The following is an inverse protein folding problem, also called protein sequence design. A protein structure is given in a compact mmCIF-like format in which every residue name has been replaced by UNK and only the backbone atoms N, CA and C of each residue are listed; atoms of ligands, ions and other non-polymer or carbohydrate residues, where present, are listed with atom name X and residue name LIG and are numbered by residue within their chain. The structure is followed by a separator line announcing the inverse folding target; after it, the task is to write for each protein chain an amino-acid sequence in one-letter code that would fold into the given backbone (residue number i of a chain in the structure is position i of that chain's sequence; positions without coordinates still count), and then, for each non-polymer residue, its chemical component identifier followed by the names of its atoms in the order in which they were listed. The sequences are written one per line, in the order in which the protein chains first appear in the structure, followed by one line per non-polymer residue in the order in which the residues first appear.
data_IF_002766295779
#
_entry.id   IF_002766295779
#
_cell.length_a   1.000
_cell.length_b   1.000
_cell.length_c   1.000
_cell.angle_alpha   90.00
_cell.angle_beta   90.00
_cell.angle_gamma   90.00
#
_symmetry.space_group_name_H-M   'P 1'
#
loop_
_entity.id
_entity.type
_entity.pdbx_description
1 polymer ?
#
# COMPACT_ATOMS: atom_id res chain seq x y z
N UNK A 1 -43.47 -23.93 -25.79
CA UNK A 1 -43.28 -22.90 -24.58
C UNK A 1 -41.25 -23.46 -24.28
N UNK A 2 -40.87 -23.49 -24.52
CA UNK A 2 -39.52 -23.75 -23.39
C UNK A 2 -38.27 -23.12 -24.70
N UNK A 3 -38.36 -21.69 -23.45
CA UNK A 3 -37.00 -21.07 -22.90
C UNK A 3 -36.75 -20.80 -21.85
N UNK A 4 -36.92 -21.37 -20.45
CA UNK A 4 -36.62 -20.68 -19.45
C UNK A 4 -35.63 -21.65 -18.77
N UNK A 5 -34.47 -22.44 -19.20
CA UNK A 5 -33.61 -23.43 -19.04
C UNK A 5 -31.95 -22.79 -19.56
N UNK A 6 -31.64 -20.94 -19.58
CA UNK A 6 -30.39 -21.07 -19.57
C UNK A 6 -29.83 -19.75 -19.50
N UNK A 7 -30.14 -19.49 -17.94
CA UNK A 7 -29.79 -18.18 -17.79
C UNK A 7 -29.41 -18.92 -15.84
N UNK A 8 -29.26 -19.83 -15.13
CA UNK A 8 -28.77 -19.64 -13.66
C UNK A 8 -27.62 -20.42 -13.69
N UNK A 9 -27.01 -20.69 -14.77
CA UNK A 9 -25.77 -21.73 -14.66
C UNK A 9 -24.16 -21.23 -15.11
N UNK A 10 -24.08 -19.87 -15.04
CA UNK A 10 -23.02 -19.18 -15.66
C UNK A 10 -22.51 -18.36 -14.04
N UNK A 11 -23.07 -18.46 -12.83
CA UNK A 11 -22.78 -17.65 -11.28
C UNK A 11 -22.05 -18.61 -10.45
N UNK A 12 -21.75 -20.06 -11.15
CA UNK A 12 -21.19 -21.23 -9.83
C UNK A 12 -19.76 -21.52 -10.21
N UNK A 13 -19.14 -21.01 -10.92
CA UNK A 13 -17.88 -21.76 -11.82
C UNK A 13 -16.73 -20.81 -10.93
N UNK A 14 -16.70 -19.69 -10.02
CA UNK A 14 -16.05 -18.71 -9.27
C UNK A 14 -15.42 -19.47 -7.60
N UNK A 15 -16.61 -20.29 -7.34
CA UNK A 15 -16.52 -21.17 -5.62
C UNK A 15 -15.60 -21.94 -5.93
N UNK A 16 -13.86 -21.59 -6.04
CA UNK A 16 -13.03 -22.52 -6.34
C UNK A 16 -11.46 -22.24 -5.42
N UNK A 17 -11.00 -21.11 -5.48
CA UNK A 17 -10.37 -20.37 -5.11
C UNK A 17 -9.81 -19.66 -3.81
N UNK A 18 -10.25 -20.08 -2.77
CA UNK A 18 -9.88 -19.77 -1.54
C UNK A 18 -9.17 -20.78 -1.23
N UNK A 19 -9.13 -21.76 -1.41
CA UNK A 19 -8.13 -22.71 -1.27
C UNK A 19 -6.78 -23.09 -1.64
N UNK A 20 -6.75 -22.05 -2.96
CA UNK A 20 -5.04 -22.31 -3.70
C UNK A 20 -3.98 -22.03 -3.36
N UNK A 21 -3.72 -20.67 -2.30
CA UNK A 21 -2.97 -20.89 -1.92
C UNK A 21 -2.92 -20.66 -0.39
N UNK A 22 -3.50 -21.87 0.15
CA UNK A 22 -2.92 -21.86 1.70
C UNK A 22 -2.15 -22.91 2.09
N UNK A 23 -1.37 -22.90 2.85
CA UNK A 23 -0.37 -23.97 3.01
C UNK A 23 -1.11 -25.16 3.90
N UNK A 24 -0.92 -26.13 3.11
CA UNK A 24 -1.32 -27.70 3.61
C UNK A 24 -1.27 -27.86 4.98
N UNK A 25 -1.70 -28.76 5.86
CA UNK A 25 -1.50 -29.62 7.32
C UNK A 25 -0.10 -30.18 6.71
N UNK A 26 0.50 -30.56 5.86
CA UNK A 26 2.00 -30.97 5.72
C UNK A 26 3.04 -29.88 5.72
N UNK A 27 2.92 -28.45 5.25
CA UNK A 27 3.44 -27.50 4.79
C UNK A 27 3.86 -26.91 6.18
N UNK A 28 2.59 -26.58 6.93
CA UNK A 28 2.28 -26.23 8.28
C UNK A 28 3.34 -27.32 9.30
N UNK A 29 3.31 -28.56 8.83
CA UNK A 29 3.87 -29.30 9.84
C UNK A 29 5.74 -29.23 9.15
N UNK A 30 6.18 -28.77 8.55
CA UNK A 30 7.47 -27.94 7.59
C UNK A 30 7.91 -27.11 8.43
N UNK A 31 6.98 -26.50 7.95
CA UNK A 31 7.02 -25.09 8.70
C UNK A 31 7.07 -24.97 10.47
N UNK A 32 6.36 -26.05 10.93
CA UNK A 32 6.62 -25.88 12.16
C UNK A 32 8.07 -26.48 13.00
N UNK A 33 8.32 -27.67 11.89
CA UNK A 33 9.31 -28.41 12.71
C UNK A 33 10.83 -27.17 11.91
N UNK A 34 10.84 -26.43 10.87
CA UNK A 34 11.76 -25.60 10.38
C UNK A 34 12.07 -24.25 11.57
N UNK A 35 10.73 -23.80 12.10
CA UNK A 35 10.91 -22.74 13.13
C UNK A 35 9.48 -22.27 14.05
N UNK A 36 9.35 -23.13 14.84
CA UNK A 36 8.11 -23.01 15.37
C UNK A 36 7.70 -21.68 16.00
N UNK A 37 8.53 -20.64 15.73
CA UNK A 37 8.12 -19.25 15.88
C UNK A 37 8.00 -18.67 14.83
N UNK A 38 7.88 -19.02 13.74
CA UNK A 38 7.28 -18.43 12.19
C UNK A 38 5.51 -19.19 12.14
N UNK A 39 5.50 -19.99 12.41
CA UNK A 39 4.51 -20.53 11.84
C UNK A 39 2.95 -19.53 12.52
N UNK A 40 3.23 -19.13 13.63
CA UNK A 40 1.12 -18.77 13.79
C UNK A 40 1.32 -17.04 13.26
N UNK A 41 3.13 -16.50 12.51
CA UNK A 41 2.86 -15.23 11.81
C UNK A 41 2.09 -15.70 10.38
N UNK A 42 2.66 -16.99 9.87
CA UNK A 42 2.27 -17.11 8.66
C UNK A 42 0.80 -17.40 8.61
N UNK A 43 0.35 -18.40 9.67
CA UNK A 43 -1.24 -18.45 9.64
C UNK A 43 -1.96 -17.10 10.12
N UNK A 44 -1.50 -16.29 10.21
CA UNK A 44 -1.91 -15.10 10.86
C UNK A 44 -2.23 -14.17 9.43
N UNK A 45 -1.41 -14.43 8.35
CA UNK A 45 -1.65 -14.02 7.22
C UNK A 45 -2.81 -14.20 6.17
N UNK A 46 -2.67 -15.78 6.67
CA UNK A 46 -3.84 -16.69 5.94
C UNK A 46 -5.67 -16.57 6.46
N UNK A 47 -5.36 -16.16 7.80
CA UNK A 47 -6.60 -15.98 8.09
C UNK A 47 -7.21 -14.44 8.18
N UNK A 48 -6.25 -13.38 7.94
CA UNK A 48 -6.69 -12.14 7.41
C UNK A 48 -7.34 -12.17 6.31
N UNK A 49 -6.51 -13.26 5.34
CA UNK A 49 -6.92 -13.30 3.69
C UNK A 49 -8.28 -13.84 3.70
N UNK A 50 -8.28 -15.11 4.21
CA UNK A 50 -9.74 -15.91 4.87
C UNK A 50 -11.15 -15.40 5.34
N UNK A 51 -10.33 -14.01 5.99
CA UNK A 51 -11.66 -12.95 6.78
C UNK A 51 -11.93 -12.21 5.80
N UNK A 52 -11.16 -11.62 4.43
CA UNK A 52 -11.24 -10.72 3.67
C UNK A 52 -12.03 -11.19 2.95
N UNK A 53 -11.83 -12.61 2.30
CA UNK A 53 -12.71 -13.40 0.95
C UNK A 53 -14.16 -13.77 1.83
N UNK A 54 -14.48 -13.49 3.06
CA UNK A 54 -15.70 -13.70 3.55
C UNK A 54 -16.24 -12.49 3.67
N UNK A 55 -16.24 -11.35 4.11
CA UNK A 55 -16.51 -10.27 3.57
C UNK A 55 -16.42 -9.71 2.54
N UNK A 56 -16.06 -9.70 1.43
CA UNK A 56 -16.16 -9.27 -0.13
C UNK A 56 -17.37 -10.41 -0.32
N UNK A 57 -17.71 -11.31 -0.03
CA UNK A 57 -18.56 -12.64 -0.64
C UNK A 57 -19.43 -11.85 0.08
N UNK A 58 -19.20 -11.05 1.70
CA UNK A 58 -21.00 -10.31 2.32
C UNK A 58 -21.14 -8.96 1.85
N UNK A 59 -20.26 -8.50 0.36
CA UNK A 59 -20.71 -7.23 -0.63
C UNK A 59 -19.73 -6.18 0.46
N UNK A 60 -18.94 -6.57 1.69
CA UNK A 60 -17.97 -5.75 1.98
C UNK A 60 -16.92 -5.20 2.16
N UNK A 61 -16.74 -4.36 1.37
CA UNK A 61 -15.34 -3.50 0.97
C UNK A 61 -14.60 -3.49 1.90
N UNK A 62 -15.17 -3.07 3.50
CA UNK A 62 -13.68 -2.98 4.48
C UNK A 62 -13.30 -4.21 4.83
N UNK A 63 -12.23 -4.72 4.07
CA UNK A 63 -11.49 -5.72 4.19
C UNK A 63 -10.04 -4.83 4.95
N UNK A 64 -9.05 -6.31 5.69
CA UNK A 64 -7.96 -5.98 6.32
C UNK A 64 -7.00 -5.71 5.56
N UNK A 65 -5.71 -5.87 6.27
CA UNK A 65 -4.62 -5.11 5.22
C UNK A 65 -4.07 -6.65 6.09
N UNK A 66 -3.42 -7.39 4.95
CA UNK A 66 -2.68 -9.26 6.16
C UNK A 66 -1.13 -8.35 6.50
N UNK A 67 -0.67 -7.38 6.22
CA UNK A 67 0.41 -7.18 6.62
C UNK A 67 1.72 -8.24 6.04
N UNK A 68 1.29 -8.68 4.94
CA UNK A 68 2.75 -9.69 4.63
C UNK A 68 3.67 -9.65 4.44
N UNK A 69 4.45 -8.40 4.48
CA UNK A 69 5.67 -8.28 4.39
C UNK A 69 6.62 -8.13 5.87
N UNK A 70 5.70 -7.45 6.51
CA UNK A 70 6.34 -7.08 7.93
C UNK A 70 6.17 -8.61 8.75
N UNK A 71 4.98 -9.55 8.40
CA UNK A 71 5.12 -10.77 9.06
C UNK A 71 5.80 -11.46 8.40
N UNK A 72 5.98 -11.97 7.63
CA UNK A 72 6.92 -12.40 6.60
C UNK A 72 8.74 -11.98 7.50
N UNK A 73 8.83 -10.83 7.35
CA UNK A 73 10.03 -10.27 7.99
C UNK A 73 10.30 -10.82 9.05
N UNK A 74 9.11 -10.32 10.01
CA UNK A 74 9.44 -10.94 11.58
C UNK A 74 8.97 -12.58 11.79
N UNK A 75 8.63 -13.23 11.12
CA UNK A 75 8.83 -14.96 11.08
C UNK A 75 10.18 -14.74 10.61
N UNK A 76 11.22 -14.46 9.48
CA UNK A 76 11.89 -15.00 9.15
C UNK A 76 13.23 -14.57 9.72
N UNK A 77 13.47 -13.44 10.40
CA UNK A 77 14.48 -12.70 11.81
C UNK A 77 14.21 -13.51 12.79
N UNK A 78 13.58 -14.64 13.02
CA UNK A 78 13.37 -15.59 14.26
C UNK A 78 13.84 -16.45 13.74
N UNK A 79 14.31 -16.94 12.55
CA UNK A 79 14.60 -18.03 11.66
C UNK A 79 16.12 -18.02 11.70
N UNK A 80 17.00 -18.81 11.60
CA UNK A 80 18.01 -19.11 11.40
C UNK A 80 18.46 -18.84 9.83
N UNK A 81 19.65 -18.26 9.21
CA UNK A 81 19.84 -17.92 7.46
C UNK A 81 19.52 -19.17 6.80
N UNK A 82 20.04 -20.33 7.42
CA UNK A 82 19.45 -21.89 6.93
C UNK A 82 18.11 -22.09 6.68
N UNK A 83 17.08 -21.96 7.98
CA UNK A 83 15.90 -21.94 8.30
C UNK A 83 15.35 -21.40 7.49
N UNK A 84 15.90 -19.95 7.35
CA UNK A 84 15.00 -18.80 6.20
C UNK A 84 14.87 -19.38 5.09
N UNK A 85 15.76 -19.70 4.44
CA UNK A 85 15.72 -20.26 2.88
C UNK A 85 14.77 -21.88 2.97
N UNK A 86 15.02 -22.29 3.95
CA UNK A 86 13.99 -23.37 3.83
C UNK A 86 12.61 -23.12 3.81
N UNK A 87 12.33 -22.09 4.73
CA UNK A 87 10.76 -21.66 4.88
C UNK A 87 10.84 -20.70 3.11
N UNK A 88 11.34 -19.89 2.84
CA UNK A 88 11.10 -19.52 1.57
C UNK A 88 10.45 -20.72 0.49
N UNK A 89 11.29 -21.82 0.51
CA UNK A 89 10.54 -22.87 -0.42
C UNK A 89 9.39 -23.67 -0.13
N UNK A 90 8.96 -23.31 0.96
CA UNK A 90 7.70 -24.22 1.52
C UNK A 90 6.64 -23.21 1.68
N UNK A 91 6.62 -22.00 1.49
CA UNK A 91 5.76 -20.70 1.68
C UNK A 91 5.77 -20.27 0.31
N UNK A 92 4.94 -19.91 -0.45
CA UNK A 92 4.65 -18.90 -1.57
C UNK A 92 3.97 -17.65 -1.46
N UNK A 93 5.40 -16.65 -1.19
CA UNK A 93 5.07 -14.87 -0.37
C UNK A 93 4.30 -14.11 -1.87
N UNK A 94 5.00 -14.81 -2.90
CA UNK A 94 4.08 -14.28 -4.03
C UNK A 94 2.15 -14.58 -4.40
N UNK A 95 1.84 -15.87 -3.76
CA UNK A 95 0.67 -16.22 -3.88
C UNK A 95 -0.01 -15.38 -2.55
N UNK A 96 0.19 -14.88 -1.58
CA UNK A 96 -0.40 -14.52 -0.60
C UNK A 96 -0.61 -12.57 -1.20
N UNK A 97 0.75 -12.00 -1.64
CA UNK A 97 0.82 -10.98 -2.34
C UNK A 97 -0.51 -10.95 -3.62
N UNK A 98 -0.60 -11.81 -4.49
CA UNK A 98 -1.50 -12.14 -5.63
C UNK A 98 -2.75 -12.26 -4.82
N UNK A 99 -3.06 -13.10 -3.99
CA UNK A 99 -4.66 -12.88 -3.60
C UNK A 99 -4.94 -11.57 -2.44
N UNK A 100 -4.13 -10.73 -1.48
CA UNK A 100 -4.10 -9.89 -1.27
C UNK A 100 -4.43 -8.85 -2.23
N UNK A 101 -3.53 -8.55 -3.53
CA UNK A 101 -4.43 -7.95 -4.41
C UNK A 101 -5.68 -8.01 -4.88
N UNK A 102 -6.12 -9.28 -5.26
CA UNK A 102 -7.39 -9.81 -5.75
C UNK A 102 -8.56 -9.27 -4.79
N UNK A 103 -8.62 -9.43 -3.41
CA UNK A 103 -9.24 -9.09 -2.72
C UNK A 103 -9.39 -7.66 -2.73
N UNK A 104 -8.17 -6.65 -2.59
CA UNK A 104 -8.44 -5.22 -3.23
C UNK A 104 -9.28 -5.01 -4.23
N UNK A 105 -8.55 -5.68 -5.36
CA UNK A 105 -9.99 -5.43 -6.86
C UNK A 105 -10.77 -5.71 -6.92
N UNK A 106 -11.61 -6.55 -5.80
CA UNK A 106 -12.72 -6.99 -5.38
C UNK A 106 -13.47 -5.89 -5.03
N UNK A 107 -13.07 -5.57 -3.56
CA UNK A 107 -13.09 -4.47 -2.83
C UNK A 107 -13.92 -3.26 -3.86
N UNK A 108 -12.69 -2.57 -4.30
CA UNK A 108 -12.98 -1.46 -5.56
C UNK A 108 -14.14 -1.73 -6.55
N UNK A 109 -14.45 -2.99 -6.82
CA UNK A 109 -15.07 -3.40 -8.02
C UNK A 109 -16.57 -2.70 -7.15
N UNK A 110 -16.92 -3.36 -5.85
CA UNK A 110 -18.13 -3.51 -5.15
C UNK A 110 -18.95 -1.76 -4.44
N UNK A 111 -17.66 -1.05 -4.46
CA UNK A 111 -17.13 0.43 -4.46
C UNK A 111 -17.78 1.48 -6.03
N UNK A 112 -17.36 0.35 -6.92
CA UNK A 112 -18.36 1.10 -8.67
C UNK A 112 -19.25 0.98 -9.09
N UNK A 113 -19.59 -0.58 -8.18
CA UNK A 113 -21.23 -0.92 -8.74
C UNK A 113 -22.12 0.22 -8.20
N UNK A 114 -21.50 0.79 -6.85
CA UNK A 114 -22.94 1.61 -6.19
C UNK A 114 -23.00 3.00 -7.22
N UNK A 115 -22.00 3.05 -8.22
CA UNK A 115 -22.44 4.07 -8.68
C UNK A 115 -23.23 3.78 -9.70
N UNK A 116 -23.29 3.00 -10.29
CA UNK A 116 -23.99 2.59 -11.29
C UNK A 116 -25.58 2.68 -11.44
N UNK A 117 -26.23 2.54 -10.05
CA UNK A 117 -27.58 2.67 -9.62
C UNK A 117 -27.71 3.85 -9.21
N UNK A 118 -26.80 5.32 -9.30
CA UNK A 118 -27.49 6.53 -9.37
C UNK A 118 -26.66 7.03 -9.88
N UNK A 119 -26.70 7.81 -11.61
CA UNK A 119 -26.60 8.88 -12.16
C UNK A 119 -25.79 8.58 -12.92
N UNK A 120 -25.15 9.45 -14.52
CA UNK A 120 -26.27 9.76 -15.34
C UNK A 120 -25.58 11.40 -14.70
N UNK A 121 -24.07 11.81 -15.60
CA UNK A 121 -24.06 13.22 -16.32
C UNK A 121 -23.09 13.36 -15.52
N UNK A 122 -21.77 14.39 -15.59
CA UNK A 122 -21.26 14.69 -16.87
C UNK A 122 -19.66 15.06 -17.01
N UNK A 123 -19.34 14.57 -18.39
CA UNK A 123 -17.99 15.30 -18.50
C UNK A 123 -17.67 16.50 -18.95
N UNK A 124 -16.55 16.97 -18.50
CA UNK A 124 -15.89 18.00 -19.41
C UNK A 124 -14.88 18.45 -18.61
N UNK A 125 -13.58 18.27 -19.17
CA UNK A 125 -12.41 19.12 -19.51
C UNK A 125 -11.98 19.95 -18.83
N UNK A 126 -10.69 20.27 -18.62
CA UNK A 126 -9.66 21.40 -18.42
C UNK A 126 -8.08 20.66 -18.97
N UNK A 127 -8.02 20.56 -20.11
CA UNK A 127 -5.75 20.04 -19.99
C UNK A 127 -5.99 21.95 -20.61
N UNK A 128 -4.44 22.03 -19.61
CA UNK A 128 -3.06 22.73 -21.16
C UNK A 128 -1.76 22.93 -19.91
N UNK A 129 -0.95 22.69 -20.69
CA UNK A 129 0.41 23.52 -21.13
C UNK A 129 1.02 24.32 -19.61
N UNK A 130 1.63 23.02 -19.06
CA UNK A 130 3.34 23.79 -19.04
C UNK A 130 4.73 23.28 -20.01
N UNK A 131 5.02 23.13 -20.70
CA UNK A 131 6.68 22.48 -20.67
C UNK A 131 7.53 23.19 -20.45
N UNK A 132 8.28 23.06 -18.86
CA UNK A 132 9.95 23.51 -18.85
C UNK A 132 10.86 22.45 -19.12
N UNK A 133 11.71 23.12 -19.67
CA UNK A 133 13.16 22.75 -20.34
C UNK A 133 14.17 22.80 -18.94
N UNK A 134 15.41 21.78 -17.98
CA UNK A 134 16.24 21.53 -17.90
C UNK A 134 16.84 20.09 -17.23
N UNK A 135 17.73 19.46 -18.12
CA UNK A 135 18.98 19.39 -18.06
C UNK A 135 19.98 18.42 -17.55
N UNK A 136 20.46 17.34 -17.97
CA UNK A 136 21.27 16.60 -17.50
C UNK A 136 22.61 16.96 -16.66
N UNK A 137 22.73 16.86 -15.63
CA UNK A 137 24.02 16.72 -15.41
C UNK A 137 24.36 15.66 -14.15
N UNK A 138 25.40 14.54 -15.06
CA UNK A 138 26.22 13.35 -13.99
C UNK A 138 25.80 12.88 -12.74
N UNK A 139 25.82 11.82 -12.37
CA UNK A 139 26.04 11.28 -11.79
C UNK A 139 26.41 9.40 -11.59
N UNK A 140 27.74 9.17 -11.97
CA UNK A 140 28.25 8.02 -11.81
C UNK A 140 27.89 6.90 -11.10
N UNK A 141 28.06 5.77 -12.37
CA UNK A 141 27.73 4.43 -11.78
C UNK A 141 28.64 4.11 -10.66
N UNK A 142 27.88 3.08 -9.84
CA UNK A 142 28.24 1.85 -9.24
C UNK A 142 27.80 0.56 -9.81
N UNK A 143 28.48 0.00 -10.42
CA UNK A 143 28.11 -1.32 -10.62
C UNK A 143 27.88 -2.33 -9.94
N UNK A 144 26.52 -2.99 -9.90
CA UNK A 144 25.91 -4.26 -9.51
C UNK A 144 25.27 -4.49 -10.69
N UNK A 145 25.98 -5.90 -11.27
CA UNK A 145 25.71 -6.77 -12.55
C UNK A 145 24.05 -7.24 -12.40
N UNK A 146 22.94 -6.85 -13.19
CA UNK A 146 21.30 -6.84 -13.33
C UNK A 146 21.51 -8.02 -13.86
N UNK A 147 21.22 -9.35 -13.95
CA UNK A 147 21.32 -10.20 -15.51
C UNK A 147 20.92 -9.61 -16.66
N UNK A 148 21.27 -9.84 -18.17
CA UNK A 148 21.08 -9.22 -18.34
C UNK A 148 19.59 -10.28 -19.32
N UNK A 149 18.24 -9.35 -19.09
CA UNK A 149 16.95 -9.89 -19.93
C UNK A 149 16.51 -10.17 -20.89
N UNK A 150 16.43 -11.17 -21.50
CA UNK A 150 16.42 -11.23 -22.91
C UNK A 150 15.56 -10.29 -23.40
N UNK A 151 15.49 -9.51 -24.89
CA UNK A 151 14.98 -8.69 -25.60
C UNK A 151 13.47 -8.93 -25.80
N UNK A 152 12.78 -9.22 -24.67
CA UNK A 152 11.04 -9.10 -24.51
C UNK A 152 10.96 -7.71 -24.55
N UNK A 153 9.92 -7.29 -25.46
CA UNK A 153 9.17 -5.95 -24.60
C UNK A 153 8.25 -6.49 -23.56
N UNK A 154 8.44 -5.51 -22.50
CA UNK A 154 7.40 -5.29 -21.18
C UNK A 154 6.24 -4.81 -21.32
N UNK A 155 5.30 -5.55 -21.21
CA UNK A 155 3.74 -5.35 -21.08
C UNK A 155 4.02 -3.85 -20.04
N UNK A 156 2.19 -3.45 -20.45
CA UNK A 156 2.59 -1.80 -19.70
C UNK A 156 2.40 -2.13 -17.97
N UNK A 157 1.54 -3.74 -17.91
CA UNK A 157 1.33 -3.82 -16.43
C UNK A 157 3.03 -4.19 -15.53
N UNK A 158 3.68 -4.54 -16.61
CA UNK A 158 5.45 -5.46 -15.84
C UNK A 158 5.97 -3.85 -16.31
N UNK A 159 5.87 -2.95 -17.22
CA UNK A 159 6.58 -1.80 -16.83
C UNK A 159 5.79 -0.90 -15.17
N UNK A 160 4.80 -1.30 -15.44
CA UNK A 160 4.41 -0.49 -14.09
C UNK A 160 4.89 -1.01 -12.62
N UNK A 161 4.85 -2.39 -12.68
CA UNK A 161 5.35 -2.98 -11.79
C UNK A 161 6.80 -2.73 -11.26
N UNK A 162 7.47 -2.96 -12.61
CA UNK A 162 9.10 -2.30 -12.27
C UNK A 162 9.21 -1.24 -11.86
N UNK A 163 8.30 -0.21 -12.62
CA UNK A 163 8.28 1.25 -12.04
C UNK A 163 8.34 1.00 -10.31
N UNK A 164 7.30 0.61 -9.66
CA UNK A 164 7.09 0.55 -8.32
C UNK A 164 8.75 0.30 -7.61
N UNK A 165 9.18 -0.89 -8.36
CA UNK A 165 10.38 -1.74 -7.88
C UNK A 165 11.33 -0.28 -7.92
N UNK A 166 11.69 0.22 -9.11
CA UNK A 166 12.73 1.21 -8.76
C UNK A 166 12.34 2.27 -8.32
N UNK A 167 11.50 2.94 -7.78
CA UNK A 167 11.11 4.11 -7.32
C UNK A 167 10.99 3.43 -5.62
N UNK A 168 10.90 2.43 -4.83
CA UNK A 168 11.34 1.61 -3.42
C UNK A 168 13.03 1.70 -4.06
N UNK A 169 13.50 1.07 -4.43
CA UNK A 169 15.13 1.20 -4.45
C UNK A 169 15.76 2.80 -4.50
N UNK A 170 14.91 3.29 -4.98
CA UNK A 170 15.41 4.84 -4.89
C UNK A 170 15.23 5.52 -4.02
N UNK A 171 13.96 5.20 -3.12
CA UNK A 171 13.64 6.16 -2.22
C UNK A 171 14.17 5.31 -0.76
N UNK A 172 14.82 4.23 -0.40
CA UNK A 172 15.56 3.06 0.47
C UNK A 172 17.18 3.83 0.08
N UNK A 173 17.82 3.73 -0.84
CA UNK A 173 18.84 4.98 -1.23
C UNK A 173 18.88 6.07 -0.56
N UNK A 174 17.75 6.89 -1.03
CA UNK A 174 17.78 7.99 -0.43
C UNK A 174 17.27 8.27 1.66
N UNK A 175 16.75 7.66 1.64
CA UNK A 175 16.52 7.89 2.88
C UNK A 175 16.86 6.58 4.41
N UNK A 176 17.37 5.80 3.30
CA UNK A 176 18.16 4.37 3.82
C UNK A 176 17.13 3.70 4.90
N UNK A 177 15.51 3.81 4.77
CA UNK A 177 14.52 2.51 4.93
C UNK A 177 14.01 1.96 4.48
N UNK A 178 13.91 0.39 4.74
CA UNK A 178 12.91 -0.47 3.89
C UNK A 178 12.02 -0.22 3.46
N UNK A 179 11.04 0.40 4.07
CA UNK A 179 9.53 1.07 3.70
C UNK A 179 9.46 2.29 3.65
N UNK A 180 9.86 3.19 3.38
CA UNK A 180 9.46 4.74 3.38
C UNK A 180 9.50 5.15 2.08
N UNK A 181 8.20 5.67 1.98
CA UNK A 181 7.65 6.11 1.04
C UNK A 181 7.15 7.46 1.15
N UNK A 182 6.85 8.50 -0.31
CA UNK A 182 6.57 9.60 -0.20
C UNK A 182 4.80 9.00 -0.52
N UNK A 183 3.59 10.10 -0.63
CA UNK A 183 2.16 9.82 -0.70
C UNK A 183 1.98 10.47 -1.95
N UNK A 184 2.05 11.39 -2.17
CA UNK A 184 1.22 12.04 -3.41
C UNK A 184 1.45 11.45 -4.73
N UNK A 185 0.60 11.31 -5.21
CA UNK A 185 0.03 10.76 -6.88
C UNK A 185 0.94 9.41 -6.75
N UNK A 186 0.86 8.65 -5.78
CA UNK A 186 1.51 7.05 -5.66
C UNK A 186 -0.17 6.23 -5.42
N UNK A 187 0.28 5.03 -6.16
CA UNK A 187 -1.47 4.23 -6.14
C UNK A 187 -1.02 4.20 -4.61
N UNK A 188 -2.45 4.29 -3.72
CA UNK A 188 -2.73 3.69 -2.28
C UNK A 188 -2.13 2.09 -2.48
N UNK A 189 -2.22 1.48 -3.05
CA UNK A 189 -1.69 -0.44 -2.45
C UNK A 189 -0.27 0.11 -2.26
N UNK A 190 0.49 0.93 -3.40
CA UNK A 190 1.74 0.75 -3.19
C UNK A 190 2.24 1.52 -1.81
N UNK A 191 1.52 2.40 -1.70
CA UNK A 191 1.81 3.63 -0.15
C UNK A 191 1.26 2.53 1.03
N UNK A 192 -0.38 2.29 1.11
CA UNK A 192 -0.49 1.63 2.49
C UNK A 192 0.52 0.80 2.96
N UNK A 193 0.97 -0.39 1.55
CA UNK A 193 1.80 -1.40 2.17
C UNK A 193 3.16 -0.97 2.96
N UNK A 194 3.88 -0.05 2.28
CA UNK A 194 4.93 0.13 2.32
C UNK A 194 5.22 0.88 4.05
N UNK A 195 3.64 2.00 3.95
CA UNK A 195 3.63 2.75 5.13
C UNK A 195 3.32 2.12 6.31
N UNK A 196 2.20 0.71 6.39
CA UNK A 196 2.26 -0.55 7.41
C UNK A 196 2.74 -0.86 7.56
N UNK A 197 3.88 -1.27 7.09
CA UNK A 197 4.92 -2.08 7.66
C UNK A 197 5.83 -1.37 8.02
N UNK A 198 6.32 -0.04 8.21
CA UNK A 198 6.92 0.91 8.75
C UNK A 198 5.87 0.92 9.94
N UNK A 199 4.39 1.03 9.98
CA UNK A 199 3.83 1.30 11.26
C UNK A 199 3.70 -0.12 12.28
N UNK A 200 3.97 -1.18 11.72
CA UNK A 200 3.82 -2.55 12.34
C UNK A 200 5.44 -3.33 12.47
N UNK A 201 6.36 -2.61 11.63
CA UNK A 201 7.55 -3.23 12.46
C UNK A 201 8.73 -2.00 13.26
N UNK A 202 8.12 -0.98 12.68
CA UNK A 202 9.29 0.21 13.78
C UNK A 202 8.06 0.73 14.54
N UNK A 203 7.11 1.15 14.44
CA UNK A 203 6.32 1.66 15.46
C UNK A 203 5.35 0.79 16.64
N UNK A 204 5.59 -0.48 16.25
CA UNK A 204 4.59 -1.70 16.96
C UNK A 204 2.86 -1.20 17.32
N UNK A 205 2.89 -0.74 16.04
CA UNK A 205 1.24 -0.44 15.86
C UNK A 205 0.58 -1.49 15.30
N UNK A 206 -0.53 -1.89 15.64
CA UNK A 206 -1.74 -3.08 15.18
C UNK A 206 -2.09 -2.48 14.64
N UNK A 207 -2.72 -2.94 13.46
CA UNK A 207 -3.86 -2.43 11.98
C UNK A 207 -5.08 -3.07 12.58
N UNK A 208 -6.13 -2.23 12.61
CA UNK A 208 -7.48 -2.44 13.32
C UNK A 208 -8.36 -2.84 12.22
N UNK A 209 -8.95 -1.81 11.66
CA UNK A 209 -9.66 -1.66 10.82
C UNK A 209 -9.67 -0.30 9.57
N UNK A 210 -10.05 -0.97 8.84
CA UNK A 210 -10.52 0.24 7.55
C UNK A 210 -11.87 0.28 7.03
N UNK A 211 -12.18 1.60 6.79
CA UNK A 211 -13.45 1.91 6.23
C UNK A 211 -12.97 2.76 4.67
N UNK A 212 -13.41 2.28 4.22
CA UNK A 212 -13.30 2.65 2.14
C UNK A 212 -14.33 3.52 2.33
N UNK A 213 -14.25 4.74 1.75
CA UNK A 213 -15.67 5.24 1.26
C UNK A 213 -15.31 5.56 -0.68
N UNK A 214 -15.91 6.39 -0.75
CA UNK A 214 -15.34 7.08 -2.29
C UNK A 214 -14.38 7.73 -2.58
N UNK A 215 -14.32 9.03 -1.84
CA UNK A 215 -13.30 9.87 -2.09
C UNK A 215 -11.89 9.60 -1.06
N UNK A 216 -12.05 8.64 -0.16
CA UNK A 216 -11.05 8.44 0.79
C UNK A 216 -11.34 7.14 2.00
N UNK A 217 -10.00 6.89 2.11
CA UNK A 217 -9.52 5.80 2.87
C UNK A 217 -9.46 5.67 4.47
N UNK A 218 -10.08 5.48 5.17
CA UNK A 218 -9.50 5.66 6.57
C UNK A 218 -8.86 4.15 7.66
N UNK A 219 -7.70 4.06 7.59
CA UNK A 219 -6.93 2.79 7.59
C UNK A 219 -7.13 4.00 9.65
N UNK A 220 -6.95 2.78 10.20
CA UNK A 220 -6.94 2.91 12.13
C UNK A 220 -5.84 1.33 12.45
N UNK A 221 -5.05 2.51 13.70
CA UNK A 221 -3.86 1.51 14.12
C UNK A 221 -4.17 1.78 15.60
N UNK A 222 -3.35 1.05 16.32
CA UNK A 222 -3.71 1.02 18.11
C UNK A 222 -2.47 0.53 18.50
N UNK A 223 -1.78 0.95 19.28
CA UNK A 223 -0.56 -0.18 19.71
C UNK A 223 -0.79 -1.57 20.18
N UNK A 224 0.40 -2.00 19.73
CA UNK A 224 0.82 -3.62 19.88
C UNK A 224 0.64 -3.80 21.30
N UNK A 225 1.35 -2.97 22.32
CA UNK A 225 0.80 -3.34 23.64
C UNK A 225 1.06 -1.86 24.00
N UNK A 226 -0.43 -1.53 24.65
CA UNK A 226 -0.58 -0.18 24.95
C UNK A 226 -0.56 0.10 26.17
N UNK A 227 0.00 1.06 26.46
CA UNK A 227 0.55 1.42 28.05
C UNK A 227 -0.37 2.83 28.88
N UNK A 228 -1.14 3.26 27.41
CA UNK A 228 -2.13 4.01 28.11
C UNK A 228 -3.49 3.76 27.37
N UNK A 229 -4.81 3.50 28.31
CA UNK A 229 -6.36 3.44 27.56
C UNK A 229 -6.62 4.40 26.39
N UNK A 230 -7.16 3.97 24.95
CA UNK A 230 -7.52 5.05 24.57
C UNK A 230 -6.01 5.38 23.42
N UNK A 231 -4.94 4.71 23.45
CA UNK A 231 -4.03 5.03 22.14
C UNK A 231 -4.25 4.86 20.93
N UNK A 232 -4.00 5.69 19.98
CA UNK A 232 -4.79 5.05 18.27
C UNK A 232 -4.07 5.94 17.25
N UNK A 233 -4.06 6.04 16.10
CA UNK A 233 -3.23 6.58 15.20
C UNK A 233 -4.33 6.18 13.94
N UNK A 234 -5.13 7.29 13.11
CA UNK A 234 -5.89 7.02 12.02
C UNK A 234 -5.29 8.14 10.97
N UNK A 235 -5.40 7.32 10.10
CA UNK A 235 -4.76 7.96 8.88
C UNK A 235 -6.02 7.69 7.77
N UNK A 236 -6.33 8.92 7.55
CA UNK A 236 -7.27 9.32 6.25
C UNK A 236 -6.44 9.52 4.91
N UNK A 237 -6.57 8.35 3.93
CA UNK A 237 -6.09 8.78 2.18
C UNK A 237 -7.51 9.70 1.65
N UNK A 238 -7.21 10.83 1.16
CA UNK A 238 -7.98 11.13 -0.03
C UNK A 238 -7.19 10.72 -1.20
N UNK A 239 -8.20 10.26 -2.18
CA UNK A 239 -8.07 9.35 -3.15
C UNK A 239 -8.75 9.42 -4.44
N UNK A 240 -7.97 9.39 -5.15
CA UNK A 240 -8.63 9.66 -6.73
C UNK A 240 -8.21 8.67 -7.60
N UNK A 241 -9.66 8.10 -8.15
CA UNK A 241 -9.30 6.35 -9.22
C UNK A 241 -9.13 6.92 -10.79
N UNK A 242 -8.34 6.11 -11.53
CA UNK A 242 -8.14 6.54 -12.55
C UNK A 242 -8.05 5.16 -13.31
N UNK A 243 -9.10 4.90 -13.99
CA UNK A 243 -9.36 3.32 -14.58
C UNK A 243 -8.56 3.39 -16.05
N UNK A 244 -7.92 4.41 -16.46
CA UNK A 244 -6.92 4.50 -17.98
C UNK A 244 -5.21 4.37 -17.67
N UNK A 245 -5.06 4.01 -15.99
CA UNK A 245 -3.89 4.04 -15.81
C UNK A 245 -3.62 2.30 -15.50
N UNK A 246 -2.21 2.08 -15.11
CA UNK A 246 -1.72 1.15 -14.23
C UNK A 246 -1.58 1.35 -12.74
N UNK A 247 -1.91 0.62 -11.70
CA UNK A 247 -1.67 1.13 -10.83
C UNK A 247 -0.59 0.61 -10.13
N UNK A 248 -0.23 -0.23 -9.08
CA UNK A 248 1.10 -0.52 -8.82
C UNK A 248 0.77 -2.15 -8.85
N UNK A 249 -0.62 -2.60 -8.62
CA UNK A 249 -0.19 -4.23 -9.44
C UNK A 249 -1.63 -4.51 -10.26
N UNK A 250 -2.52 -3.88 -10.82
CA UNK A 250 -3.66 -4.27 -11.57
C UNK A 250 -3.64 -2.74 -12.57
N UNK A 251 -5.10 -3.06 -13.74
CA UNK A 251 -5.35 -2.29 -14.25
C UNK A 251 -6.01 -1.36 -13.20
N UNK A 252 -6.05 0.10 -13.61
CA UNK A 252 -6.66 1.23 -12.38
C UNK A 252 -5.81 1.69 -11.72
N UNK A 253 -5.89 2.60 -11.13
CA UNK A 253 -4.82 3.32 -10.22
C UNK A 253 -5.85 4.21 -8.84
N UNK A 254 -5.73 3.75 -7.91
CA UNK A 254 -6.80 4.50 -6.99
C UNK A 254 -4.92 5.79 -6.24
N UNK A 255 -4.85 6.62 -6.65
CA UNK A 255 -4.34 7.89 -6.82
C UNK A 255 -4.45 8.73 -5.29
N UNK A 256 -3.47 8.44 -4.34
CA UNK A 256 -3.59 9.36 -2.83
C UNK A 256 -3.25 10.81 -3.41
N UNK A 257 -4.14 11.52 -3.19
CA UNK A 257 -4.23 13.34 -3.49
C UNK A 257 -4.05 13.88 -2.09
N UNK A 258 -4.44 13.60 -0.83
CA UNK A 258 -3.49 13.89 -0.07
C UNK A 258 -3.75 12.68 1.53
N UNK A 259 -2.89 13.11 2.40
CA UNK A 259 -3.34 12.06 3.86
C UNK A 259 -3.44 13.23 4.76
N UNK A 260 -4.16 12.98 6.17
CA UNK A 260 -4.59 13.11 7.09
C UNK A 260 -3.86 11.98 8.23
N UNK A 261 -3.36 12.10 9.31
CA UNK A 261 -2.86 11.41 10.55
C UNK A 261 -3.49 12.43 11.29
N UNK A 262 -4.17 11.83 11.80
CA UNK A 262 -4.68 11.82 13.75
C UNK A 262 -4.01 11.17 14.79
N UNK A 263 -4.10 10.96 15.61
CA UNK A 263 -3.97 10.67 16.99
C UNK A 263 -3.24 11.37 18.21
N UNK A 264 -2.72 10.46 19.11
CA UNK A 264 -2.45 10.72 20.00
C UNK A 264 -1.01 11.75 19.95
N UNK A 265 -0.91 12.70 20.40
CA UNK A 265 0.49 13.87 20.33
C UNK A 265 1.86 12.82 20.24
N UNK A 266 1.97 12.21 21.59
CA UNK A 266 3.34 11.19 21.78
C UNK A 266 3.46 10.33 20.41
N UNK A 267 2.37 9.69 19.94
CA UNK A 267 2.59 8.68 19.05
C UNK A 267 2.58 9.33 17.46
N UNK A 268 1.86 10.20 17.17
CA UNK A 268 1.75 11.14 15.87
C UNK A 268 3.17 11.78 15.86
N UNK A 269 3.94 12.75 17.04
CA UNK A 269 5.26 13.06 16.89
C UNK A 269 6.52 12.54 16.88
N UNK A 270 6.61 11.38 17.73
CA UNK A 270 6.83 9.50 17.53
C UNK A 270 7.28 9.48 16.37
N UNK A 271 6.01 9.50 15.45
CA UNK A 271 5.35 9.10 13.37
C UNK A 271 6.17 10.38 12.97
N UNK A 272 6.47 11.32 13.52
CA UNK A 272 6.74 12.70 12.76
C UNK A 272 8.38 12.42 12.55
N UNK A 273 9.26 12.10 13.65
CA UNK A 273 10.38 12.09 13.65
C UNK A 273 11.18 11.03 13.33
N UNK A 274 10.44 10.08 13.48
CA UNK A 274 11.04 8.37 13.20
C UNK A 274 10.89 8.42 11.25
N UNK A 275 9.75 8.45 10.86
CA UNK A 275 9.31 8.08 9.47
C UNK A 275 10.18 9.04 8.39
N UNK A 276 10.20 10.12 9.26
CA UNK A 276 10.83 11.62 8.05
C UNK A 276 11.97 12.12 8.35
N UNK A 277 12.70 11.11 9.65
CA UNK A 277 13.85 11.45 10.47
C UNK A 277 14.10 12.76 10.31
N UNK A 278 13.16 13.78 11.14
CA UNK A 278 13.36 14.85 11.35
C UNK A 278 13.55 15.44 12.46
N UNK A 279 14.55 16.10 12.48
CA UNK A 279 14.67 16.76 13.93
C UNK A 279 13.91 18.12 14.23
N UNK A 280 13.26 17.97 15.41
CA UNK A 280 12.67 19.51 15.66
C UNK A 280 13.12 20.51 15.83
N UNK A 281 13.36 21.70 14.76
CA UNK A 281 14.10 22.65 15.06
C UNK A 281 12.94 24.11 15.29
N UNK A 282 12.71 24.51 16.56
CA UNK A 282 12.00 25.24 17.11
C UNK A 282 11.69 26.91 16.23
N UNK A 283 11.90 27.06 15.30
CA UNK A 283 11.45 28.48 14.63
C UNK A 283 11.09 28.75 13.34
N UNK A 284 10.26 30.06 13.53
CA UNK A 284 9.62 30.84 12.86
C UNK A 284 8.28 30.18 12.43
N UNK A 285 7.22 29.38 12.99
CA UNK A 285 6.07 28.56 12.18
C UNK A 285 4.81 29.32 13.02
N UNK A 286 3.76 29.53 11.45
CA UNK A 286 2.78 30.24 11.60
C UNK A 286 2.20 29.30 13.02
N UNK A 287 0.99 30.07 12.93
CA UNK A 287 0.14 29.46 14.54
C UNK A 287 -0.95 28.28 14.50
N UNK A 288 -0.12 27.54 14.93
CA UNK A 288 -0.66 26.07 15.11
C UNK A 288 0.09 24.85 14.40
N UNK A 289 1.36 25.22 13.41
CA UNK A 289 1.86 24.70 12.38
C UNK A 289 3.37 24.19 13.89
N UNK A 290 3.71 23.12 14.06
CA UNK A 290 4.96 23.09 14.37
C UNK A 290 6.71 22.75 13.65
N UNK A 291 6.19 21.51 12.77
CA UNK A 291 7.20 21.59 12.12
C UNK A 291 6.52 21.12 11.03
N UNK A 292 7.71 21.82 9.46
CA UNK A 292 7.15 21.17 8.46
C UNK A 292 8.30 20.62 7.45
N UNK A 293 8.22 19.71 6.51
CA UNK A 293 9.01 19.81 5.47
C UNK A 293 8.43 18.90 3.90
N UNK A 294 9.11 19.03 3.20
CA UNK A 294 9.07 18.80 1.54
C UNK A 294 9.82 17.65 1.51
N UNK A 295 9.61 16.56 0.57
CA UNK A 295 10.19 15.20 0.38
C UNK A 295 9.11 15.20 -1.25
N UNK A 296 10.17 15.33 -1.98
CA UNK A 296 9.31 15.22 -3.91
C UNK A 296 8.20 16.14 -4.20
N UNK A 297 7.34 15.05 -4.14
CA UNK A 297 5.86 16.14 -3.97
C UNK A 297 4.70 15.76 -2.89
N UNK A 298 5.34 15.45 -1.67
CA UNK A 298 4.83 15.70 -0.30
C UNK A 298 4.95 17.21 0.44
N UNK A 299 4.44 17.60 1.41
CA UNK A 299 4.70 18.81 1.85
C UNK A 299 3.75 18.12 2.88
N UNK A 300 4.96 18.35 4.02
CA UNK A 300 4.15 17.30 5.13
C UNK A 300 4.30 18.30 6.28
N UNK A 301 3.34 18.44 6.96
CA UNK A 301 3.35 19.07 8.40
C UNK A 301 2.58 18.85 9.58
N UNK A 302 3.51 18.52 10.57
CA UNK A 302 2.95 18.41 11.78
C UNK A 302 2.46 19.67 12.62
N UNK A 303 0.96 19.61 13.13
CA UNK A 303 0.29 20.63 13.98
C UNK A 303 -0.01 19.66 15.21
N UNK A 304 -0.16 20.73 16.29
CA UNK A 304 -0.79 20.33 17.20
C UNK A 304 -2.09 21.17 17.39
N UNK A 305 -3.00 19.65 17.51
CA UNK A 305 -4.77 19.87 18.05
C UNK A 305 -5.25 20.44 19.42
N UNK A 306 -4.49 19.61 19.97
CA UNK A 306 -5.21 19.74 21.65
C UNK A 306 -3.70 19.77 22.01
N UNK A 307 -3.59 19.53 23.28
CA UNK A 307 -2.65 19.20 24.97
C UNK A 307 -2.16 17.00 23.94
N UNK A 308 -3.58 16.53 23.92
CA UNK A 308 -3.74 15.71 23.77
C UNK A 308 -3.70 14.59 22.32
N UNK A 309 -3.65 15.54 21.52
CA UNK A 309 -3.89 15.01 20.11
C UNK A 309 -3.15 15.94 19.02
N UNK A 310 -2.56 15.32 18.00
CA UNK A 310 -1.88 16.09 17.16
C UNK A 310 -2.06 15.57 15.52
N UNK A 311 -1.68 16.23 14.52
CA UNK A 311 -2.49 15.86 13.36
C UNK A 311 -0.82 15.83 12.30
N UNK A 312 -0.74 15.03 11.49
CA UNK A 312 0.21 15.33 10.35
C UNK A 312 -0.77 15.66 8.95
N UNK A 313 -0.45 16.67 8.27
CA UNK A 313 -0.80 16.62 6.70
C UNK A 313 0.22 16.72 5.76
N UNK A 314 -0.31 15.38 4.74
CA UNK A 314 0.98 15.45 3.67
C UNK A 314 -0.40 16.21 3.02
N UNK A 315 -0.08 16.83 1.85
CA UNK A 315 -0.25 17.87 0.34
C UNK A 315 0.68 17.96 -0.01
N UNK A 316 -0.28 18.60 -1.38
CA UNK A 316 1.25 19.07 -2.64
C UNK A 316 2.02 19.94 -2.34
N UNK A 317 3.22 19.87 -2.27
CA UNK A 317 4.29 20.56 -2.39
C UNK A 317 4.96 22.02 -3.31
N UNK A 318 5.73 22.32 -3.26
CA UNK A 318 6.24 23.27 -4.02
C UNK A 318 7.24 23.22 -5.36
N UNK A 319 7.64 21.02 -5.24
CA UNK A 319 8.20 20.62 -6.07
C UNK A 319 7.10 19.34 -6.54
N UNK A 320 7.12 19.22 -8.10
CA UNK A 320 6.66 18.22 -8.74
C UNK A 320 7.38 17.54 -9.18
N UNK A 321 7.29 16.11 -9.07
CA UNK A 321 8.24 14.74 -9.64
C UNK A 321 7.43 14.19 -10.51
N UNK A 322 8.11 14.11 -11.71
CA UNK A 322 7.16 13.17 -12.50
C UNK A 322 7.60 11.90 -12.88
N UNK A 323 6.54 11.19 -12.22
CA UNK A 323 6.76 9.58 -11.58
C UNK A 323 7.01 8.75 -13.08
N UNK A 324 6.00 9.07 -13.85
CA UNK A 324 5.89 8.65 -15.39
C UNK A 324 7.37 8.44 -16.03
N UNK A 325 7.67 10.06 -16.28
CA UNK A 325 8.93 9.90 -17.10
C UNK A 325 9.93 9.63 -16.12
N UNK A 326 10.19 9.49 -15.26
CA UNK A 326 11.24 8.67 -14.40
C UNK A 326 11.45 7.52 -13.73
N UNK A 327 10.43 7.10 -13.63
CA UNK A 327 10.68 5.43 -13.52
C UNK A 327 9.49 4.98 -13.79
N UNK A 328 9.01 5.42 -15.03
CA UNK A 328 7.14 4.51 -15.78
C UNK A 328 6.33 4.19 -14.64
N UNK A 329 6.26 4.80 -13.90
CA UNK A 329 4.23 4.00 -13.21
C UNK A 329 3.62 5.05 -13.97
N UNK A 330 2.43 4.44 -13.87
CA UNK A 330 1.15 4.89 -14.15
C UNK A 330 0.84 4.46 -15.97
N UNK A 331 1.84 3.81 -16.54
CA UNK A 331 1.44 3.47 -18.06
C UNK A 331 0.23 3.21 -18.33
N UNK A 332 -0.62 3.96 -19.56
CA UNK A 332 -1.87 4.14 -20.05
C UNK A 332 -2.13 2.46 -20.14
N UNK A 333 -3.35 2.29 -19.94
CA UNK A 333 -4.00 0.96 -20.44
C UNK A 333 -4.61 1.42 -21.75
N UNK A 334 -3.90 0.20 -22.09
CA UNK A 334 -4.09 0.05 -24.15
C UNK A 334 -5.77 -0.36 -23.93
N UNK A 335 -6.44 0.49 -24.86
CA UNK A 335 -8.09 0.11 -25.29
C UNK A 335 -7.78 -1.20 -25.97
N UNK A 336 -8.51 -2.25 -25.47
CA UNK A 336 -9.07 -3.45 -26.49
C UNK A 336 -9.59 -3.00 -27.63
#
# INVERSE_FOLDING_TARGET
MRIVATIVCLCMCFWGQAQTFRMTEKEQTQVKKTSNKALPYLLKIEQVLDNNAILLQQQDPNIQNPAINELVKQSLTMATTENQIRLKKIICIACYKEEWLNQITAAELLLDVDIEGREGISLAQETNQNQAVYSTENTQQRNGQVPIESNRELTAQEKSKRGYDNLANALKGHFGQDYFTVFRNLDYNFVTMNFTSFLQGQMRMAYKEQLRQKSKIIEKYVPGISTRQGEYLNVTYHIKRDNNIYGAYSEGATLVQSVEIVGNSDLVANLFTAYWQVTPKLEGYKKGEVISKQFWNDYVVLEVLSLRESKITIKKGNFTLDYEAIFGLHPQVESK
#
